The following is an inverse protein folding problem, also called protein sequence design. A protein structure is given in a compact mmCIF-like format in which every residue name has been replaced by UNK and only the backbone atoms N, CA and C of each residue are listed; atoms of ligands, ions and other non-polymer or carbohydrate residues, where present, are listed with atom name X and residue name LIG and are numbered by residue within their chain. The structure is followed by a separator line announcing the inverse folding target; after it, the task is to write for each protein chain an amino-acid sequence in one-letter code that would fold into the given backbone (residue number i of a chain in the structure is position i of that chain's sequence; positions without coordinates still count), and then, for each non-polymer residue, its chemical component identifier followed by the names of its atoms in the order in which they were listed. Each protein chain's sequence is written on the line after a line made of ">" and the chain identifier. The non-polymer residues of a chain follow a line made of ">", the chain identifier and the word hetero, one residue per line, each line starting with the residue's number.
data_IF_145594499006
#
_entry.id   IF_145594499006
#
_cell.length_a   1.000
_cell.length_b   1.000
_cell.length_c   1.000
_cell.angle_alpha   90.00
_cell.angle_beta   90.00
_cell.angle_gamma   90.00
#
_symmetry.space_group_name_H-M   'P 1'
#
loop_
_entity.id
_entity.type
_entity.pdbx_description
1 polymer ?
#
# COMPACT_ATOMS: atom_id res chain seq x y z
N UNK A 1 -21.64 -12.87 -5.30
CA UNK A 1 -20.76 -13.35 -5.77
C UNK A 1 -18.87 -12.86 -5.13
N UNK A 2 -17.89 -13.46 -4.13
CA UNK A 2 -16.95 -12.64 -4.07
C UNK A 2 -15.67 -12.41 -4.78
N UNK A 3 -16.63 -13.35 -6.12
CA UNK A 3 -15.58 -13.14 -7.46
C UNK A 3 -15.91 -11.43 -8.15
N UNK A 4 -16.50 -10.97 -7.53
CA UNK A 4 -17.24 -9.69 -8.23
C UNK A 4 -16.45 -8.55 -7.45
N UNK A 5 -15.81 -8.73 -6.37
CA UNK A 5 -14.68 -7.67 -5.96
C UNK A 5 -13.20 -7.81 -6.54
N UNK A 6 -12.95 -8.38 -7.53
CA UNK A 6 -11.87 -8.50 -8.55
C UNK A 6 -11.98 -7.89 -9.60
N UNK A 7 -11.53 -6.68 -9.98
CA UNK A 7 -11.32 -6.50 -11.07
C UNK A 7 -10.58 -7.12 -12.15
N UNK A 8 -9.56 -7.72 -12.04
CA UNK A 8 -9.12 -8.78 -12.97
C UNK A 8 -10.10 -9.54 -13.74
N UNK A 9 -9.76 -9.68 -15.44
CA UNK A 9 -10.49 -10.09 -16.43
C UNK A 9 -9.35 -11.81 -16.28
N UNK A 10 -8.62 -11.73 -15.33
CA UNK A 10 -7.92 -13.08 -15.68
C UNK A 10 -7.96 -14.87 -13.97
N UNK A 11 -7.84 -15.48 -13.91
CA UNK A 11 -7.38 -16.30 -12.97
C UNK A 11 -6.92 -15.50 -11.61
N UNK A 12 -7.71 -15.63 -10.83
CA UNK A 12 -7.47 -15.18 -9.44
C UNK A 12 -6.79 -16.26 -8.82
N UNK A 13 -5.76 -15.55 -8.06
CA UNK A 13 -4.98 -16.55 -7.12
C UNK A 13 -5.28 -16.71 -5.73
N UNK A 14 -5.64 -17.58 -5.14
CA UNK A 14 -5.97 -18.04 -3.79
C UNK A 14 -5.94 -17.37 -2.35
N UNK A 15 -5.19 -16.49 -2.64
CA UNK A 15 -5.21 -15.06 -1.55
C UNK A 15 -5.78 -13.96 -2.32
N UNK A 16 -6.24 -14.17 -3.59
CA UNK A 16 -7.17 -12.72 -3.99
C UNK A 16 -8.84 -13.55 -3.09
N UNK A 17 -8.78 -14.75 -3.86
CA UNK A 17 -10.15 -15.22 -3.35
C UNK A 17 -10.28 -15.14 -1.86
N UNK A 18 -9.78 -15.64 -1.36
CA UNK A 18 -9.38 -15.22 0.33
C UNK A 18 -9.68 -13.69 0.42
N UNK A 19 -9.19 -12.87 0.18
CA UNK A 19 -9.15 -11.39 0.30
C UNK A 19 -10.84 -11.08 -0.23
N UNK A 20 -11.22 -11.96 -1.51
CA UNK A 20 -12.56 -11.06 -1.97
C UNK A 20 -13.33 -11.44 -0.94
N UNK A 21 -13.48 -12.75 -0.40
CA UNK A 21 -14.63 -13.76 0.05
C UNK A 21 -14.95 -12.55 1.38
N UNK A 22 -13.17 -12.16 2.11
CA UNK A 22 -13.01 -11.69 3.60
C UNK A 22 -14.11 -10.27 3.24
N UNK A 23 -13.81 -9.63 2.28
CA UNK A 23 -14.66 -8.28 1.64
C UNK A 23 -15.92 -8.67 1.35
N UNK A 24 -16.33 -9.61 0.83
CA UNK A 24 -18.13 -9.48 1.01
C UNK A 24 -18.84 -10.43 2.18
N UNK A 25 -18.01 -11.40 2.70
CA UNK A 25 -18.22 -11.13 4.49
C UNK A 25 -18.49 -9.86 4.90
N UNK A 26 -17.98 -8.61 5.16
CA UNK A 26 -17.69 -7.46 5.82
C UNK A 26 -18.57 -6.80 5.19
N UNK A 27 -18.73 -6.60 3.96
CA UNK A 27 -20.22 -6.07 3.08
C UNK A 27 -21.67 -6.65 3.27
N UNK A 28 -21.56 -8.10 3.98
CA UNK A 28 -23.24 -8.23 4.80
C UNK A 28 -23.23 -8.42 5.94
N UNK A 29 -22.16 -8.44 6.78
CA UNK A 29 -22.21 -8.71 8.69
C UNK A 29 -22.03 -6.95 9.65
N UNK A 30 -21.44 -6.17 8.63
CA UNK A 30 -20.91 -4.54 8.62
C UNK A 30 -21.87 -3.87 8.19
N UNK A 31 -23.18 -3.13 8.58
CA UNK A 31 -24.39 -2.50 8.27
C UNK A 31 -23.88 -1.04 7.71
N UNK A 32 -22.59 -0.89 8.38
CA UNK A 32 -22.22 0.44 7.94
C UNK A 32 -21.63 0.71 7.50
N UNK A 33 -20.39 -0.15 6.34
CA UNK A 33 -19.58 -0.68 5.92
C UNK A 33 -20.26 -0.74 4.38
N UNK A 34 -21.40 -1.35 4.47
CA UNK A 34 -22.16 -2.34 3.40
C UNK A 34 -22.25 -1.37 2.07
N UNK A 35 -22.69 0.14 2.68
CA UNK A 35 -22.77 1.30 1.28
C UNK A 35 -21.27 1.53 0.79
N UNK A 36 -20.57 1.61 1.21
CA UNK A 36 -19.52 1.92 1.34
C UNK A 36 -18.46 0.86 0.61
N UNK A 37 -18.92 -0.49 0.62
CA UNK A 37 -17.79 -1.60 0.27
C UNK A 37 -18.42 -1.89 -0.97
N UNK A 38 -19.69 -1.41 -0.99
CA UNK A 38 -20.64 -2.44 -2.52
C UNK A 38 -20.08 -2.11 -3.34
N UNK A 39 -19.36 -0.92 -4.04
CA UNK A 39 -19.09 -0.23 -5.26
C UNK A 39 -17.42 -0.23 -5.49
N UNK A 40 -16.89 -1.43 -4.30
CA UNK A 40 -15.26 -1.23 -4.33
C UNK A 40 -14.92 -2.89 -4.49
N UNK A 41 -13.97 -2.84 -5.52
CA UNK A 41 -13.30 -3.21 -5.96
C UNK A 41 -11.51 -3.59 -5.63
N UNK A 42 -11.14 -4.98 -6.00
CA UNK A 42 -9.23 -5.31 -5.54
C UNK A 42 -8.99 -5.31 -7.14
N UNK A 43 -7.89 -5.30 -7.14
CA UNK A 43 -7.22 -5.21 -8.36
C UNK A 43 -6.31 -6.77 -8.42
N UNK A 44 -5.64 -7.04 -7.11
CA UNK A 44 -4.97 -7.96 -6.69
C UNK A 44 -4.83 -7.65 -5.65
N UNK A 45 -4.12 -9.27 -4.62
CA UNK A 45 -3.77 -9.28 -3.59
C UNK A 45 -2.58 -9.87 -3.63
N UNK A 46 -1.53 -9.67 -2.57
CA UNK A 46 0.04 -10.43 -2.31
C UNK A 46 0.19 -10.67 -1.15
N UNK A 47 0.95 -11.56 -0.71
CA UNK A 47 1.44 -11.86 0.29
C UNK A 47 3.18 -11.57 0.35
N UNK A 48 3.24 -10.73 1.20
CA UNK A 48 4.76 -10.59 1.24
C UNK A 48 5.34 -10.71 3.14
N UNK A 49 5.88 -11.40 2.95
CA UNK A 49 7.12 -11.81 4.31
C UNK A 49 7.74 -10.57 4.94
N UNK A 50 7.26 -10.58 5.81
CA UNK A 50 7.96 -9.31 6.77
C UNK A 50 8.89 -10.10 7.73
N UNK A 51 10.14 -9.18 8.36
CA UNK A 51 10.84 -9.52 9.24
C UNK A 51 10.46 -10.39 10.31
N UNK A 52 10.97 -11.37 11.33
CA UNK A 52 10.57 -12.36 11.99
C UNK A 52 9.74 -12.97 11.65
N UNK A 53 9.42 -13.91 10.75
CA UNK A 53 8.30 -14.59 10.33
C UNK A 53 6.78 -14.52 10.31
N UNK A 54 6.45 -13.26 10.57
CA UNK A 54 5.28 -12.33 9.81
C UNK A 54 5.71 -12.33 8.74
N UNK A 55 4.03 -12.25 8.07
CA UNK A 55 3.47 -12.19 6.81
C UNK A 55 2.62 -10.93 6.88
N UNK A 56 2.89 -10.30 5.37
CA UNK A 56 1.72 -9.01 5.18
C UNK A 56 1.17 -9.12 3.91
N UNK A 57 -0.03 -9.07 4.04
CA UNK A 57 -1.18 -9.01 2.87
C UNK A 57 -1.41 -7.92 1.98
N UNK A 58 -0.52 -7.28 0.90
CA UNK A 58 -0.52 -6.50 0.40
C UNK A 58 -1.96 -6.21 -1.05
N UNK A 59 -3.17 -5.56 -0.07
CA UNK A 59 -3.90 -5.47 -1.42
C UNK A 59 -3.80 -4.12 -2.06
N UNK A 60 -3.85 -4.61 -3.35
CA UNK A 60 -4.06 -3.26 -4.66
C UNK A 60 -4.91 -2.94 -4.80
N UNK A 61 -5.56 -1.74 -5.02
CA UNK A 61 -6.75 -0.96 -5.37
C UNK A 61 -6.44 -0.44 -6.52
N UNK A 62 -7.28 -0.70 -7.22
CA UNK A 62 -7.46 0.38 -8.29
C UNK A 62 -7.82 1.86 -8.10
N UNK A 63 -7.03 2.69 -9.26
CA UNK A 63 -6.76 4.05 -8.70
C UNK A 63 -7.48 4.69 -8.55
N UNK A 64 -8.67 4.98 -9.40
CA UNK A 64 -9.62 5.45 -9.25
C UNK A 64 -10.46 5.24 -7.56
N UNK A 65 -10.57 4.17 -6.89
CA UNK A 65 -11.28 3.76 -6.16
C UNK A 65 -10.58 3.99 -4.92
N UNK A 66 -9.53 4.43 -5.08
CA UNK A 66 -8.32 4.70 -3.72
C UNK A 66 -8.94 5.89 -2.80
N UNK A 67 -9.45 6.78 -2.95
CA UNK A 67 -10.06 7.92 -2.01
C UNK A 67 -11.00 7.40 -1.81
N UNK A 68 -11.85 6.29 -2.40
CA UNK A 68 -13.30 5.83 -1.55
C UNK A 68 -12.41 4.66 -0.54
N UNK A 69 -11.74 3.81 -0.77
CA UNK A 69 -10.92 3.39 0.14
C UNK A 69 -10.39 3.89 1.70
N UNK A 70 -9.97 5.08 1.22
CA UNK A 70 -9.26 6.10 2.30
C UNK A 70 -10.14 6.12 3.53
N UNK A 71 -11.59 6.48 3.12
CA UNK A 71 -12.30 6.59 3.81
C UNK A 71 -13.02 5.87 4.62
N UNK A 72 -12.69 4.64 4.61
CA UNK A 72 -13.11 3.48 5.26
C UNK A 72 -12.06 2.70 5.90
N UNK A 73 -10.42 2.81 5.33
CA UNK A 73 -8.98 2.26 5.35
C UNK A 73 -8.74 2.00 6.92
N UNK A 74 -9.60 2.61 7.97
CA UNK A 74 -9.18 2.75 9.80
C UNK A 74 -10.19 1.43 9.88
N UNK A 75 -11.50 1.59 9.86
CA UNK A 75 -12.20 0.30 10.02
C UNK A 75 -12.27 -0.60 9.08
N UNK A 76 -11.59 -0.86 8.19
CA UNK A 76 -11.54 -1.85 7.34
C UNK A 76 -10.24 -2.66 7.36
N UNK A 77 -9.46 -2.12 7.74
CA UNK A 77 -7.85 -2.78 8.05
C UNK A 77 -7.96 -3.36 9.29
N UNK A 78 -8.53 -3.13 10.73
CA UNK A 78 -8.85 -3.56 11.88
C UNK A 78 -9.54 -4.85 11.48
N UNK A 79 -10.71 -4.58 10.43
CA UNK A 79 -12.10 -6.03 10.76
C UNK A 79 -11.37 -6.82 9.69
N UNK A 80 -10.10 -6.68 8.80
CA UNK A 80 -9.73 -7.44 8.23
C UNK A 80 -8.86 -8.29 8.90
N UNK A 81 -7.81 -7.56 9.71
CA UNK A 81 -6.86 -8.09 10.70
C UNK A 81 -7.21 -8.88 11.44
N UNK A 82 -8.54 -8.72 11.78
CA UNK A 82 -9.36 -10.06 13.21
C UNK A 82 -9.30 -11.50 12.44
N UNK A 83 -9.63 -11.13 10.88
CA UNK A 83 -9.81 -12.36 9.84
C UNK A 83 -8.23 -12.75 9.61
N UNK A 84 -7.57 -11.97 9.29
CA UNK A 84 -6.11 -12.12 9.05
C UNK A 84 -5.34 -12.33 10.34
N UNK A 85 -5.75 -13.13 11.33
CA UNK A 85 -4.57 -13.39 12.48
C UNK A 85 -3.23 -13.34 12.12
N UNK A 86 -2.97 -12.40 12.41
CA UNK A 86 -0.95 -12.54 12.63
C UNK A 86 -0.47 -12.40 11.06
N UNK A 87 -1.48 -11.42 10.51
CA UNK A 87 -1.23 -10.40 8.88
C UNK A 87 -1.43 -9.35 8.94
N UNK A 88 -0.25 -8.49 8.78
CA UNK A 88 -0.33 -7.17 8.75
C UNK A 88 -1.05 -6.96 7.11
N UNK A 89 -2.17 -5.95 7.33
CA UNK A 89 -3.07 -5.69 6.39
C UNK A 89 -2.26 -4.33 5.47
N UNK A 90 -2.41 -4.00 4.12
CA UNK A 90 -1.34 -2.69 3.89
C UNK A 90 -2.89 -2.87 2.45
N UNK A 91 -2.93 -1.75 2.53
CA UNK A 91 -3.62 -0.61 0.91
C UNK A 91 -2.52 -0.50 0.06
N UNK A 92 -2.73 -0.83 -0.94
CA UNK A 92 -1.83 0.34 -1.92
C UNK A 92 -2.95 0.69 -3.36
N UNK A 93 -2.41 1.46 -3.72
CA UNK A 93 -2.91 1.58 -5.30
C UNK A 93 -2.44 0.75 -6.62
N UNK A 94 -2.64 0.42 -7.65
CA UNK A 94 -2.29 0.12 -8.62
C UNK A 94 -1.55 0.72 -9.82
N UNK A 95 -0.75 1.07 -9.65
CA UNK A 95 -0.04 2.15 -10.22
C UNK A 95 0.95 1.79 -11.68
N UNK A 96 0.57 2.06 -12.69
CA UNK A 96 0.88 1.49 -14.24
C UNK A 96 2.51 2.33 -13.77
N UNK A 97 3.93 1.82 -14.24
CA UNK A 97 4.85 2.47 -14.41
C UNK A 97 4.95 2.59 -16.26
N UNK A 98 5.38 3.72 -16.65
CA UNK A 98 5.89 3.48 -18.28
C UNK A 98 6.94 3.49 -18.51
N UNK A 99 7.79 3.08 -19.39
CA UNK A 99 8.86 2.91 -19.52
C UNK A 99 9.55 4.30 -19.75
N UNK A 100 10.82 4.77 -19.88
CA UNK A 100 11.53 5.77 -19.93
C UNK A 100 11.42 5.92 -21.65
N UNK A 101 10.99 6.35 -22.46
CA UNK A 101 11.08 6.69 -24.29
C UNK A 101 12.53 6.60 -24.46
N UNK A 102 13.35 6.15 -24.86
CA UNK A 102 14.34 5.90 -25.96
C UNK A 102 14.41 6.73 -26.95
N UNK A 103 15.95 6.74 -27.71
CA UNK A 103 15.20 7.33 -28.89
C UNK A 103 15.05 6.31 -29.81
N UNK A 104 15.27 4.81 -29.80
CA UNK A 104 14.03 4.39 -30.55
C UNK A 104 12.93 3.95 -30.29
N UNK A 105 12.12 4.54 -29.42
CA UNK A 105 10.77 4.56 -28.90
C UNK A 105 9.72 5.12 -30.13
N UNK A 106 8.73 4.03 -30.54
CA UNK A 106 7.66 4.19 -31.27
C UNK A 106 6.21 5.13 -30.77
N UNK A 107 6.55 5.26 -29.12
CA UNK A 107 5.58 6.03 -28.70
C UNK A 107 5.10 7.56 -29.31
N UNK A 108 4.15 7.68 -29.41
CA UNK A 108 3.35 9.18 -29.94
C UNK A 108 2.73 9.52 -28.92
N UNK A 109 2.10 9.55 -27.90
CA UNK A 109 1.76 10.31 -27.15
C UNK A 109 3.16 10.61 -26.06
N UNK A 110 3.12 11.99 -25.36
CA UNK A 110 3.90 12.03 -24.06
C UNK A 110 3.35 11.17 -23.19
N UNK A 111 4.70 10.67 -22.38
CA UNK A 111 4.64 9.93 -21.18
C UNK A 111 4.09 10.49 -20.15
N UNK A 112 2.95 10.47 -19.24
CA UNK A 112 2.58 11.33 -18.48
C UNK A 112 3.44 11.04 -17.24
N UNK A 113 3.66 12.88 -16.43
CA UNK A 113 4.75 12.29 -14.80
C UNK A 113 4.04 11.09 -14.13
N UNK A 114 2.63 11.39 -13.75
CA UNK A 114 2.31 10.40 -13.23
C UNK A 114 2.06 8.85 -12.73
N UNK A 115 3.15 8.87 -14.14
CA UNK A 115 3.21 7.00 -14.95
C UNK A 115 4.89 7.07 -14.95
N UNK A 116 5.46 8.05 -14.34
CA UNK A 116 6.60 7.42 -13.65
C UNK A 116 7.27 6.69 -12.97
N UNK A 117 8.81 6.25 -12.66
CA UNK A 117 9.42 5.56 -11.79
C UNK A 117 9.31 5.96 -10.30
N UNK A 118 9.65 7.40 -10.72
CA UNK A 118 10.17 8.23 -9.11
C UNK A 118 8.49 8.81 -8.26
N UNK A 119 8.02 8.93 -9.49
CA UNK A 119 5.97 9.91 -8.76
C UNK A 119 5.64 8.60 -8.25
N UNK A 120 5.47 7.16 -9.10
CA UNK A 120 5.12 5.99 -8.40
C UNK A 120 5.15 5.51 -7.45
N UNK A 121 6.71 5.78 -7.44
CA UNK A 121 7.56 4.95 -5.59
C UNK A 121 7.01 5.96 -4.95
N UNK A 122 6.87 7.69 -5.01
CA UNK A 122 6.84 8.66 -3.88
C UNK A 122 5.30 8.55 -3.41
N UNK A 123 4.45 8.11 -4.29
CA UNK A 123 2.77 7.57 -4.36
C UNK A 123 2.45 6.61 -3.37
N UNK A 124 3.83 5.67 -3.64
CA UNK A 124 3.39 4.59 -2.76
C UNK A 124 4.39 4.50 -1.11
N UNK A 125 4.88 5.27 -1.13
CA UNK A 125 5.25 5.53 0.09
C UNK A 125 4.21 6.38 0.84
N UNK A 126 3.38 7.42 0.00
CA UNK A 126 2.61 7.95 0.81
C UNK A 126 1.40 6.80 1.58
N UNK A 127 0.87 5.86 0.02
CA UNK A 127 -0.03 4.75 0.26
C UNK A 127 0.01 3.98 1.38
N UNK A 128 1.66 3.51 1.64
CA UNK A 128 1.42 2.97 3.07
C UNK A 128 1.55 2.93 4.25
N UNK A 129 1.73 4.20 4.33
CA UNK A 129 1.51 4.97 5.73
C UNK A 129 0.10 5.68 5.75
N UNK A 130 -0.52 5.54 5.36
CA UNK A 130 -2.10 6.14 5.78
C UNK A 130 -2.64 5.30 7.06
N UNK A 131 -2.98 6.03 7.80
CA UNK A 131 -3.98 7.48 7.67
C UNK A 131 -2.58 8.52 7.89
N UNK A 132 -1.36 8.30 8.33
CA UNK A 132 -0.84 9.44 8.62
C UNK A 132 0.13 9.83 7.53
N UNK A 133 0.50 11.22 7.61
CA UNK A 133 1.17 12.04 6.35
C UNK A 133 2.51 11.75 6.77
N UNK A 134 3.46 12.12 5.78
CA UNK A 134 4.71 12.02 6.07
C UNK A 134 5.32 13.48 6.55
N UNK A 135 5.95 13.49 7.08
CA UNK A 135 6.23 15.15 7.41
C UNK A 135 7.53 15.55 6.98
N UNK A 136 8.89 14.46 6.80
CA UNK A 136 9.98 14.94 5.88
C UNK A 136 10.21 13.23 5.71
N UNK A 137 11.72 13.81 4.34
CA UNK A 137 12.14 12.39 3.35
C UNK A 137 13.05 12.93 3.52
N UNK A 138 14.28 12.51 4.02
CA UNK A 138 15.57 12.30 3.67
C UNK A 138 16.28 11.12 3.15
N UNK A 139 17.64 11.03 1.63
CA UNK A 139 17.96 10.10 1.44
C UNK A 139 19.32 10.10 1.79
N UNK A 140 19.83 9.25 2.83
CA UNK A 140 20.69 9.03 3.30
C UNK A 140 21.83 8.07 2.43
N UNK A 141 22.88 8.79 1.92
CA UNK A 141 23.95 7.92 1.37
C UNK A 141 25.23 7.48 2.20
N UNK A 142 25.91 5.73 2.12
CA UNK A 142 26.59 5.33 2.84
C UNK A 142 27.66 5.35 2.02
N UNK A 143 28.93 5.34 2.94
CA UNK A 143 30.30 5.01 2.52
C UNK A 143 30.01 3.82 1.29
N UNK A 144 29.55 3.26 1.44
CA UNK A 144 29.31 1.86 0.24
C UNK A 144 28.48 2.35 -0.95
N UNK A 145 27.72 4.03 -1.21
CA UNK A 145 26.99 4.50 -1.66
C UNK A 145 25.69 3.43 -1.64
N UNK A 146 25.30 2.76 -0.87
CA UNK A 146 24.22 2.39 -0.09
C UNK A 146 22.92 3.48 -0.07
N UNK A 147 21.96 3.55 -0.78
CA UNK A 147 21.05 4.48 -0.20
C UNK A 147 19.68 4.25 0.44
N UNK A 148 20.01 4.61 1.57
CA UNK A 148 18.29 4.49 2.64
C UNK A 148 17.62 5.59 2.72
N UNK A 149 16.28 5.65 2.57
CA UNK A 149 15.56 6.76 2.50
C UNK A 149 15.05 6.72 3.56
N UNK A 150 14.82 7.58 4.80
CA UNK A 150 14.56 7.81 6.31
C UNK A 150 13.41 8.61 5.91
N UNK A 151 11.87 8.09 6.05
CA UNK A 151 11.05 8.74 6.15
C UNK A 151 10.28 9.58 7.24
N UNK A 152 10.23 10.13 7.79
CA UNK A 152 9.73 11.06 9.09
C UNK A 152 7.91 11.03 8.88
N UNK A 153 7.22 9.99 9.91
CA UNK A 153 5.71 10.55 10.10
C UNK A 153 5.58 11.19 11.57
N UNK A 154 3.87 11.36 11.24
CA UNK A 154 3.75 12.62 12.42
C UNK A 154 3.61 11.73 13.91
N UNK A 155 4.44 12.48 14.59
CA UNK A 155 4.61 12.00 15.44
C UNK A 155 2.87 11.40 16.30
N UNK A 156 2.28 12.10 16.36
CA UNK A 156 0.89 11.82 16.94
C UNK A 156 0.30 10.61 16.58
N UNK A 157 0.84 9.87 15.49
CA UNK A 157 0.26 8.92 14.99
C UNK A 157 0.74 7.64 15.55
N UNK A 158 1.96 7.96 16.40
CA UNK A 158 3.06 6.65 17.02
C UNK A 158 2.38 5.33 17.30
N UNK A 159 1.48 5.74 18.27
CA UNK A 159 0.80 4.61 19.36
C UNK A 159 0.11 4.11 18.37
N UNK A 160 -0.41 4.16 17.11
CA UNK A 160 -1.21 3.69 16.21
C UNK A 160 -0.44 2.62 15.15
N UNK A 161 0.76 3.14 14.63
CA UNK A 161 1.49 2.67 13.65
C UNK A 161 2.59 1.93 13.71
N UNK A 162 3.53 2.23 15.27
CA UNK A 162 4.43 1.74 15.45
C UNK A 162 4.66 0.39 15.20
N UNK A 163 3.52 -0.25 15.69
CA UNK A 163 3.38 -2.05 15.44
C UNK A 163 3.57 -2.13 14.54
N UNK A 164 3.29 -1.85 13.10
CA UNK A 164 3.40 -1.97 11.69
C UNK A 164 4.59 -1.32 10.59
N UNK A 165 5.89 -0.76 11.46
CA UNK A 165 6.90 -0.23 10.84
C UNK A 165 8.17 -0.91 9.77
N UNK A 166 8.26 -2.34 10.90
CA UNK A 166 9.16 -3.21 9.89
C UNK A 166 8.49 -3.59 8.68
N UNK A 167 6.64 -3.82 8.53
CA UNK A 167 6.21 -4.13 7.71
C UNK A 167 5.90 -3.44 6.37
N UNK A 168 5.65 -2.45 6.79
CA UNK A 168 6.60 -1.08 5.85
C UNK A 168 7.61 -1.00 4.85
N UNK A 169 8.98 -0.90 6.08
CA UNK A 169 10.19 -1.41 5.15
C UNK A 169 10.21 -2.55 4.57
N UNK A 170 9.78 -3.62 5.08
CA UNK A 170 9.72 -4.74 4.10
C UNK A 170 8.62 -5.14 2.69
N UNK A 171 7.89 -4.28 2.90
CA UNK A 171 6.72 -4.63 1.83
C UNK A 171 7.40 -3.26 0.48
N UNK A 172 7.82 -2.24 1.15
CA UNK A 172 8.28 -0.99 0.50
C UNK A 172 9.85 -1.94 -0.22
N UNK A 173 10.65 -2.54 0.23
CA UNK A 173 11.47 -3.31 0.21
C UNK A 173 11.19 -3.76 -1.42
N UNK A 174 10.36 -4.61 -1.08
CA UNK A 174 10.06 -6.17 -1.75
C UNK A 174 9.69 -5.59 -3.51
N UNK A 175 8.50 -4.75 -3.31
CA UNK A 175 8.53 -3.85 -4.41
C UNK A 175 9.41 -3.28 -5.09
N UNK A 176 9.46 -2.16 -4.10
CA UNK A 176 10.83 -1.50 -5.24
C UNK A 176 12.12 -1.84 -5.00
N UNK A 177 12.31 -2.26 -4.43
CA UNK A 177 14.27 -3.13 -4.27
C UNK A 177 14.77 -1.50 -3.41
N UNK A 178 14.53 -0.86 -2.61
CA UNK A 178 15.56 0.57 -2.39
C UNK A 178 14.83 -0.03 -0.34
N UNK A 179 15.64 0.41 0.32
CA UNK A 179 16.05 0.38 1.95
C UNK A 179 15.06 1.99 1.89
N UNK A 180 14.22 1.73 3.25
CA UNK A 180 13.42 2.70 3.50
C UNK A 180 13.19 2.79 5.22
N UNK A 181 13.63 3.57 6.00
CA UNK A 181 13.30 3.77 7.50
C UNK A 181 12.12 4.25 7.88
N UNK A 182 11.08 3.66 8.25
CA UNK A 182 10.48 4.67 9.43
C UNK A 182 10.37 5.25 10.75
N UNK A 183 10.51 6.60 10.76
CA UNK A 183 10.76 7.12 11.93
C UNK A 183 10.04 8.28 12.73
N UNK A 184 9.56 8.32 13.55
CA UNK A 184 8.65 9.33 14.73
C UNK A 184 10.04 10.35 15.18
N UNK A 185 9.70 11.46 14.16
CA UNK A 185 10.38 12.75 14.67
C UNK A 185 10.91 12.60 16.62
N UNK A 186 11.44 12.49 17.55
CA UNK A 186 11.88 13.30 18.59
C UNK A 186 11.58 14.47 18.75
N UNK A 187 10.52 15.06 18.99
CA UNK A 187 10.39 16.62 18.76
C UNK A 187 10.64 17.47 17.55
N UNK A 188 10.01 18.11 17.77
CA UNK A 188 10.41 19.68 16.47
C UNK A 188 11.09 20.61 17.36
N UNK A 189 12.22 20.76 17.20
CA UNK A 189 12.89 21.59 18.03
C UNK A 189 12.57 23.16 17.16
N UNK A 190 11.40 24.01 17.89
CA UNK A 190 11.43 25.61 17.45
C UNK A 190 12.06 25.84 16.74
#
# INVERSE_FOLDING_TARGET
>A
MASHKIAKNGPADEIELSVAQALFDLENNVADLKKELKPLQIASAKEVETGNGKKAIVIFVPVPQLKAFHKIQQRLTRELEKKFSDRHIVFLAQRRIMAKPTRTSRAKQMRPRSRTLTSVHEKLLEDLVFPTEITGKRTRVQTDQKRIIKVFLDAKDSTSLEYKLDTFCAVYKRLTGKEVVFEFPAHHAE
#
